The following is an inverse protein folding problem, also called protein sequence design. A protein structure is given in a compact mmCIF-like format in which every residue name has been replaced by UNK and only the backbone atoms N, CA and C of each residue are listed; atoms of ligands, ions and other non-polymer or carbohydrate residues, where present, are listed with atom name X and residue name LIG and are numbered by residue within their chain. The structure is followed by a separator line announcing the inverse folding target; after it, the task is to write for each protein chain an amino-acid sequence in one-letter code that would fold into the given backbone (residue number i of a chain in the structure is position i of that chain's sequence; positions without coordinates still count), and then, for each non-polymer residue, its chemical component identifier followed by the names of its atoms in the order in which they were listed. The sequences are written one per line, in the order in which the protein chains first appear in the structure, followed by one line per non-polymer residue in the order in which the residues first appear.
data_IF_723203658394
#
_entry.id   IF_723203658394
#
_cell.length_a   1.000
_cell.length_b   1.000
_cell.length_c   1.000
_cell.angle_alpha   90.00
_cell.angle_beta   90.00
_cell.angle_gamma   90.00
#
_symmetry.space_group_name_H-M   'P 1'
#
loop_
_entity.id
_entity.type
_entity.pdbx_description
1 polymer ?
#
# COMPACT_ATOMS: atom_id res chain seq x y z
N UNK A 1 0.67 -1.38 13.13
CA UNK A 1 -0.13 -0.86 12.14
C UNK A 1 1.01 -0.03 11.30
N UNK A 2 1.70 0.96 11.28
CA UNK A 2 2.42 1.91 10.60
C UNK A 2 2.97 1.58 9.95
N UNK A 3 4.19 -0.13 10.27
CA UNK A 3 4.86 -0.53 9.21
C UNK A 3 4.26 -0.85 8.01
N UNK A 4 2.98 -1.85 8.32
CA UNK A 4 2.70 -2.26 7.23
C UNK A 4 1.38 -1.00 6.08
N UNK A 5 0.74 -0.06 6.84
CA UNK A 5 0.76 0.93 6.32
C UNK A 5 1.68 1.35 4.97
N UNK A 6 3.36 1.76 5.44
CA UNK A 6 4.16 2.46 4.73
C UNK A 6 4.50 0.89 3.30
N UNK A 7 4.38 0.00 3.94
CA UNK A 7 4.87 -0.92 3.00
C UNK A 7 3.70 -1.76 2.34
N UNK A 8 2.55 -1.79 2.51
CA UNK A 8 0.96 -1.91 1.93
C UNK A 8 0.68 -0.72 1.27
N UNK A 9 1.04 0.46 1.12
CA UNK A 9 0.27 1.56 1.18
C UNK A 9 -1.21 1.61 -0.32
N UNK A 10 -2.63 1.99 0.41
CA UNK A 10 -3.62 2.20 -0.94
C UNK A 10 -2.76 3.35 -1.96
N UNK A 11 -3.16 3.31 -2.98
CA UNK A 11 -3.12 3.91 -4.13
C UNK A 11 -3.66 5.63 -3.47
N UNK A 12 -2.56 6.50 -3.26
CA UNK A 12 -2.80 7.63 -2.48
C UNK A 12 -2.97 8.77 -3.39
N UNK A 13 -1.60 8.78 -4.71
CA UNK A 13 -1.44 9.98 -5.39
C UNK A 13 -2.63 10.39 -6.12
N UNK A 14 -3.42 9.76 -6.73
CA UNK A 14 -4.48 10.31 -7.66
C UNK A 14 -6.04 10.28 -7.04
N UNK A 15 -5.85 10.04 -5.88
CA UNK A 15 -7.25 9.73 -4.97
C UNK A 15 -7.55 11.17 -4.53
N UNK A 16 -9.03 11.55 -5.50
CA UNK A 16 -9.79 12.95 -4.90
C UNK A 16 -10.24 12.57 -3.94
N UNK A 17 -10.77 12.08 -3.39
CA UNK A 17 -11.22 11.68 -1.72
C UNK A 17 -10.29 11.81 -0.58
N UNK A 18 -9.41 11.29 -0.70
CA UNK A 18 -8.15 11.11 0.61
C UNK A 18 -8.14 12.68 0.72
N UNK A 19 -7.99 12.81 1.73
CA UNK A 19 -7.52 14.15 2.84
C UNK A 19 -5.91 14.76 2.11
N UNK A 20 -5.81 15.82 1.90
CA UNK A 20 -4.09 16.39 1.76
C UNK A 20 -3.26 16.08 3.15
N UNK A 21 -3.61 15.56 4.29
CA UNK A 21 -2.93 15.31 5.14
C UNK A 21 -2.44 13.68 5.36
N UNK A 22 -3.36 13.01 5.32
CA UNK A 22 -2.96 11.30 4.35
C UNK A 22 -2.69 11.02 3.28
N UNK A 23 -2.79 11.70 2.31
CA UNK A 23 -1.14 11.75 1.13
C UNK A 23 -0.17 12.42 1.56
N UNK A 24 0.30 13.45 2.68
CA UNK A 24 1.38 13.87 2.67
C UNK A 24 2.28 12.85 3.73
N UNK A 25 1.47 12.03 4.46
CA UNK A 25 1.82 11.00 5.40
C UNK A 25 2.41 9.91 4.65
N UNK A 26 1.46 9.55 3.35
CA UNK A 26 1.60 8.00 2.41
C UNK A 26 3.17 8.96 1.67
N UNK A 27 3.50 10.29 1.04
CA UNK A 27 4.71 11.17 0.39
C UNK A 27 5.27 10.83 1.03
N UNK A 28 5.54 11.09 2.08
CA UNK A 28 6.75 11.40 3.24
C UNK A 28 7.48 9.90 2.95
N UNK A 29 6.21 9.05 4.12
CA UNK A 29 7.18 7.07 3.52
C UNK A 29 7.69 6.91 2.56
N UNK A 30 7.02 7.38 1.48
CA UNK A 30 7.44 6.75 -0.05
C UNK A 30 8.98 7.62 -0.36
N UNK A 31 9.56 8.43 -0.11
CA UNK A 31 10.53 8.74 0.38
C UNK A 31 11.93 7.93 0.92
N UNK A 32 11.53 6.85 1.94
CA UNK A 32 12.05 6.23 2.94
C UNK A 32 11.77 4.52 2.29
N UNK A 33 11.21 4.07 2.06
CA UNK A 33 10.56 2.63 1.18
C UNK A 33 9.81 2.81 -0.06
N UNK A 34 10.40 1.73 -1.05
CA UNK A 34 9.42 1.23 -2.06
C UNK A 34 8.13 0.88 -1.40
N UNK A 35 7.01 0.69 -2.36
CA UNK A 35 6.16 -0.07 -1.39
C UNK A 35 6.16 -1.62 -2.17
N UNK A 36 5.43 -2.80 -1.39
CA UNK A 36 5.01 -3.61 -2.16
C UNK A 36 4.28 -3.97 -3.06
N UNK A 37 4.79 -4.47 -4.07
CA UNK A 37 4.02 -5.22 -5.26
C UNK A 37 3.97 -6.17 -5.75
N UNK A 38 2.90 -6.99 -5.84
CA UNK A 38 2.41 -8.08 -5.97
C UNK A 38 0.95 -8.53 -5.28
N UNK A 39 0.85 -9.89 -5.27
CA UNK A 39 -0.74 -10.18 -4.71
C UNK A 39 0.24 -10.59 -3.19
N UNK A 40 -0.68 -10.24 -1.93
CA UNK A 40 -0.63 -10.46 -0.52
C UNK A 40 -1.73 -10.28 0.11
N UNK A 41 -2.07 -11.28 1.01
CA UNK A 41 -2.48 -10.74 2.01
C UNK A 41 -2.19 -11.17 3.31
N UNK A 42 -1.71 -10.14 4.17
CA UNK A 42 -0.64 -9.84 5.52
C UNK A 42 -1.51 -9.61 6.57
N UNK A 43 -1.32 -10.49 7.46
CA UNK A 43 -1.84 -10.63 8.58
C UNK A 43 -0.85 -9.97 9.33
N UNK A 44 -0.48 -9.36 10.74
CA UNK A 44 0.21 -8.54 11.68
C UNK A 44 -0.48 -8.87 13.43
N UNK A 45 0.52 -8.55 13.87
CA UNK A 45 0.11 -8.45 15.13
C UNK A 45 1.21 -8.02 16.61
N UNK A 46 0.53 -6.59 17.27
CA UNK A 46 2.04 -6.24 18.27
C UNK A 46 1.80 -6.45 19.46
N UNK A 47 0.39 -7.34 19.63
CA UNK A 47 0.40 -8.51 20.81
C UNK A 47 -1.35 -7.95 21.36
N UNK A 48 -1.44 -6.68 21.06
CA UNK A 48 -2.93 -6.11 21.64
C UNK A 48 -3.36 -5.56 20.15
N UNK A 49 -3.29 -5.02 18.86
CA UNK A 49 -3.84 -5.27 18.01
C UNK A 49 -3.45 -6.19 16.77
N UNK A 50 -4.23 -6.47 16.73
CA UNK A 50 -4.45 -7.68 15.53
C UNK A 50 -4.88 -7.15 14.01
N UNK A 51 -4.54 -7.40 13.07
CA UNK A 51 -4.61 -6.39 11.36
C UNK A 51 -4.55 -7.21 10.45
N UNK A 52 -5.30 -6.66 9.47
CA UNK A 52 -5.09 -7.80 8.72
C UNK A 52 -5.01 -6.66 7.33
N UNK A 53 -4.37 -6.72 5.83
CA UNK A 53 -4.49 -6.18 4.90
C UNK A 53 -3.94 -6.55 3.73
N UNK A 54 -4.83 -6.67 2.41
CA UNK A 54 -4.53 -7.20 0.94
C UNK A 54 -3.54 -6.10 0.40
N UNK A 55 -2.84 -6.32 -0.65
CA UNK A 55 -2.20 -5.91 -1.57
C UNK A 55 -3.37 -4.92 -2.70
N UNK A 56 -2.82 -3.67 -2.67
CA UNK A 56 -3.33 -2.76 -3.46
C UNK A 56 -4.37 -2.84 -4.17
N UNK A 57 -4.54 -4.19 -5.11
CA UNK A 57 -5.44 -4.50 -6.15
C UNK A 57 -6.74 -5.86 -5.52
N UNK A 58 -6.17 -6.13 -4.57
CA UNK A 58 -6.82 -7.14 -3.27
C UNK A 58 -6.68 -8.16 -3.96
N UNK A 59 -5.62 -9.17 -4.61
CA UNK A 59 -5.80 -10.25 -5.37
C UNK A 59 -5.80 -11.36 -4.90
N UNK A 60 -5.13 -11.21 -3.49
CA UNK A 60 -5.80 -12.60 -2.66
C UNK A 60 -7.54 -12.29 -2.05
N UNK A 61 -8.13 -13.24 -1.96
CA UNK A 61 -9.21 -12.57 -1.47
C UNK A 61 -8.75 -13.35 0.39
N UNK A 62 -9.58 -12.43 0.98
CA UNK A 62 -9.65 -12.47 2.19
C UNK A 62 -10.46 -12.04 3.26
N UNK A 63 -11.84 -12.95 3.96
CA UNK A 63 -13.22 -12.76 4.32
C UNK A 63 -13.22 -12.86 5.95
N UNK A 64 -13.98 -12.21 6.89
CA UNK A 64 -13.77 -12.63 7.92
C UNK A 64 -15.63 -12.78 8.31
N UNK A 65 -15.58 -13.29 9.42
CA UNK A 65 -16.80 -13.15 10.83
C UNK A 65 -16.60 -12.49 11.72
N UNK A 66 -17.46 -12.48 12.07
CA UNK A 66 -17.37 -11.74 13.52
C UNK A 66 -19.28 -12.62 14.09
N UNK A 67 -18.94 -13.45 15.88
CA UNK A 67 -19.75 -14.07 15.96
C UNK A 67 -20.50 -13.18 16.88
N UNK A 68 -21.89 -14.06 17.65
CA UNK A 68 -22.52 -13.38 18.21
C UNK A 68 -21.41 -13.39 20.04
N UNK A 69 -20.94 -14.06 20.06
CA UNK A 69 -19.66 -14.22 21.20
C UNK A 69 -18.74 -13.74 20.97
N UNK A 70 -18.23 -12.25 20.03
CA UNK A 70 -17.47 -11.30 19.68
C UNK A 70 -16.17 -12.04 19.39
N UNK A 71 -16.21 -13.49 18.34
CA UNK A 71 -15.10 -14.09 18.00
C UNK A 71 -14.85 -13.82 16.45
N UNK A 72 -13.67 -12.85 16.26
CA UNK A 72 -13.40 -12.65 14.93
C UNK A 72 -12.64 -13.96 13.99
N UNK A 73 -13.03 -14.53 13.16
CA UNK A 73 -12.48 -15.69 12.27
C UNK A 73 -12.05 -15.06 10.98
N UNK A 74 -10.82 -15.01 10.72
CA UNK A 74 -10.57 -14.43 9.47
C UNK A 74 -9.99 -15.54 8.72
N UNK A 75 -10.14 -15.78 7.38
CA UNK A 75 -9.92 -16.32 6.47
C UNK A 75 -9.49 -15.86 5.08
N UNK A 76 -8.53 -16.83 4.25
CA UNK A 76 -8.56 -16.59 2.78
C UNK A 76 -10.07 -17.52 1.72
N UNK A 77 -10.45 -18.82 2.63
CA UNK A 77 -11.33 -19.64 2.19
C UNK A 77 -12.70 -19.34 3.15
N UNK A 78 -13.35 -18.98 2.30
CA UNK A 78 -15.42 -19.93 2.98
C UNK A 78 -15.25 -21.42 3.59
N UNK A 79 -15.81 -21.42 5.11
CA UNK A 79 -16.10 -22.68 5.85
C UNK A 79 -14.71 -23.11 5.89
N UNK A 80 -13.35 -22.32 6.56
CA UNK A 80 -12.56 -22.86 6.88
C UNK A 80 -13.28 -23.76 8.81
N UNK A 81 -14.06 -22.91 9.39
CA UNK A 81 -14.33 -23.67 10.40
C UNK A 81 -16.11 -23.71 10.26
N UNK A 82 -16.94 -24.90 10.87
CA UNK A 82 -18.00 -25.07 11.11
C UNK A 82 -18.85 -23.98 11.81
N UNK A 83 -19.12 -22.92 11.42
CA UNK A 83 -19.63 -22.11 12.43
C UNK A 83 -21.23 -22.07 11.80
N UNK A 84 -22.54 -22.86 12.52
CA UNK A 84 -23.78 -21.58 12.71
C UNK A 84 -23.80 -20.46 12.04
N UNK A 85 -24.75 -20.41 10.83
CA UNK A 85 -25.57 -19.42 10.23
C UNK A 85 -25.98 -17.93 11.31
N UNK A 86 -26.36 -19.24 12.16
CA UNK A 86 -27.69 -18.06 13.28
C UNK A 86 -26.58 -16.93 14.49
N UNK A 87 -25.33 -17.62 14.11
CA UNK A 87 -24.20 -17.09 15.48
C UNK A 87 -23.34 -16.08 14.49
N UNK A 88 -23.48 -15.73 13.30
CA UNK A 88 -22.88 -14.66 12.64
C UNK A 88 -23.20 -13.32 12.17
N UNK A 89 -22.76 -12.74 13.29
CA UNK A 89 -23.40 -11.12 13.23
C UNK A 89 -23.02 -10.39 12.20
N UNK A 90 -21.34 -10.88 11.87
CA UNK A 90 -21.11 -9.91 10.71
C UNK A 90 -20.68 -10.96 9.80
N UNK A 91 -20.52 -10.59 8.64
CA UNK A 91 -20.17 -11.53 7.13
C UNK A 91 -19.31 -10.49 6.29
N UNK A 92 -18.02 -10.23 5.92
CA UNK A 92 -17.55 -9.29 5.47
C UNK A 92 -16.18 -9.72 4.33
N UNK A 93 -15.58 -8.96 3.68
CA UNK A 93 -14.18 -9.51 3.11
C UNK A 93 -13.13 -7.62 3.17
N UNK A 94 -12.24 -8.13 3.63
CA UNK A 94 -10.87 -7.59 3.45
C UNK A 94 -10.88 -6.57 1.93
N UNK A 95 -11.34 -5.03 1.66
CA UNK A 95 -11.43 -4.59 0.58
C UNK A 95 -10.00 -3.52 0.60
N UNK A 96 -9.44 -3.86 -1.17
CA UNK A 96 -8.22 -3.04 -1.82
C UNK A 96 -8.00 -2.05 -0.88
N UNK A 97 -6.73 -1.63 -0.05
CA UNK A 97 -6.57 -0.49 -0.07
C UNK A 97 -7.09 -0.37 1.47
N UNK A 98 -7.81 -0.99 2.12
CA UNK A 98 -8.61 -0.83 3.50
C UNK A 98 -7.61 -1.94 4.34
N UNK A 99 -7.73 -1.70 5.43
CA UNK A 99 -7.25 -2.40 6.77
C UNK A 99 -8.15 -3.07 7.93
N UNK A 100 -8.46 -4.36 8.14
CA UNK A 100 -9.17 -4.56 9.37
C UNK A 100 -7.93 -4.87 10.36
N UNK A 101 -8.62 -3.87 11.09
CA UNK A 101 -7.68 -3.86 12.16
C UNK A 101 -9.04 -3.92 13.47
N UNK A 102 -8.71 -4.86 14.47
CA UNK A 102 -9.20 -5.04 16.08
C UNK A 102 -8.14 -4.93 16.93
N UNK A 103 -8.71 -3.81 17.90
CA UNK A 103 -8.25 -4.13 19.36
C UNK A 103 -8.62 -4.20 20.33
N UNK A 104 -7.73 -5.60 20.57
CA UNK A 104 -8.23 -6.78 21.31
C UNK A 104 -8.31 -6.15 22.88
N UNK A 105 -7.87 -5.05 23.07
CA UNK A 105 -7.76 -4.64 24.52
C UNK A 105 -8.99 -3.90 24.85
N UNK A 106 -9.44 -3.03 23.86
CA UNK A 106 -10.85 -2.07 23.87
C UNK A 106 -11.63 -3.41 23.37
N UNK A 107 -11.38 -4.24 22.81
CA UNK A 107 -12.89 -5.38 22.30
C UNK A 107 -13.82 -4.45 20.85
N UNK A 108 -12.57 -3.70 20.06
CA UNK A 108 -13.62 -3.25 18.97
C UNK A 108 -12.74 -3.26 17.66
N UNK A 109 -13.54 -3.29 16.10
CA UNK A 109 -13.06 -3.33 15.11
C UNK A 109 -12.83 -1.63 14.82
N UNK A 110 -11.46 -0.90 14.37
CA UNK A 110 -10.90 0.50 14.22
C UNK A 110 -11.41 0.84 12.68
N UNK A 111 -11.96 1.62 12.53
CA UNK A 111 -12.04 1.90 11.19
C UNK A 111 -10.76 2.15 10.54
N UNK A 112 -10.46 2.10 9.06
CA UNK A 112 -9.55 2.45 8.44
C UNK A 112 -9.72 3.30 8.13
N UNK A 113 -10.36 4.86 8.00
CA UNK A 113 -10.38 6.00 8.29
C UNK A 113 -9.37 6.59 9.52
N UNK A 114 -10.33 5.84 10.24
CA UNK A 114 -9.74 6.73 11.79
C UNK A 114 -8.55 6.58 12.20
N UNK A 115 -8.18 5.18 11.09
CA UNK A 115 -6.91 4.98 11.75
C UNK A 115 -5.59 5.37 10.54
N UNK A 116 -6.13 5.81 9.72
CA UNK A 116 -5.36 6.65 8.71
C UNK A 116 -5.17 7.85 9.47
N UNK A 117 -6.29 8.61 9.70
CA UNK A 117 -6.57 10.39 10.17
C UNK A 117 -5.73 10.46 11.00
N UNK A 118 -5.72 9.42 12.35
CA UNK A 118 -4.41 8.76 13.32
C UNK A 118 -3.04 9.25 13.26
N UNK A 119 -2.67 8.34 12.36
CA UNK A 119 -1.08 8.41 11.76
C UNK A 119 -1.07 9.29 11.10
N UNK A 120 -1.59 10.03 10.43
CA UNK A 120 -1.33 11.35 9.64
C UNK A 120 -0.95 12.67 10.72
N UNK A 121 -1.66 12.37 11.56
CA UNK A 121 -1.91 13.58 12.28
C UNK A 121 -1.06 13.61 13.72
N UNK A 122 -0.04 12.54 13.29
CA UNK A 122 1.21 11.89 14.77
C UNK A 122 2.35 12.67 14.17
N UNK A 123 2.49 13.66 13.09
CA UNK A 123 3.57 14.13 13.05
C UNK A 123 3.40 15.34 11.56
N UNK A 124 3.97 16.19 11.17
CA UNK A 124 3.89 17.53 10.63
C UNK A 124 4.52 17.26 9.34
N UNK A 125 4.06 15.77 8.74
CA UNK A 125 4.62 15.56 7.25
C UNK A 125 4.46 16.55 6.31
N UNK A 126 3.38 17.46 6.13
CA UNK A 126 3.64 18.41 4.85
C UNK A 126 4.14 19.73 4.88
N UNK A 127 4.28 19.89 6.61
CA UNK A 127 5.58 20.83 6.41
C UNK A 127 7.06 20.75 6.38
N UNK A 128 7.32 19.30 6.80
CA UNK A 128 8.59 18.89 6.21
C UNK A 128 8.90 18.30 4.41
N UNK A 129 7.92 17.75 4.28
CA UNK A 129 7.73 17.58 2.71
C UNK A 129 7.92 19.40 2.01
N UNK A 130 7.33 20.34 2.06
CA UNK A 130 7.21 21.59 1.62
C UNK A 130 8.50 22.50 1.88
N UNK A 131 9.27 22.27 2.85
CA UNK A 131 10.13 22.45 3.62
C UNK A 131 11.52 21.80 2.73
N UNK A 132 11.72 20.38 2.33
CA UNK A 132 12.51 19.58 2.42
C UNK A 132 12.62 18.50 0.85
N UNK A 133 11.78 18.19 0.62
CA UNK A 133 11.27 17.86 -0.40
C UNK A 133 11.85 18.45 -1.81
N UNK A 134 12.99 18.22 -2.52
CA UNK A 134 13.10 18.78 -3.58
C UNK A 134 13.21 17.26 -4.45
N UNK A 135 11.99 17.62 -6.18
CA UNK A 135 12.10 17.80 -6.84
C UNK A 135 12.68 17.44 -7.98
N UNK A 136 13.06 15.82 -9.06
CA UNK A 136 13.90 15.97 -9.64
C UNK A 136 13.74 16.95 -10.84
N UNK A 137 12.85 17.17 -11.42
CA UNK A 137 12.53 18.82 -11.99
C UNK A 137 13.19 19.56 -11.78
N UNK A 138 13.09 20.30 -10.84
CA UNK A 138 13.75 21.42 -9.95
C UNK A 138 14.96 21.43 -9.70
N UNK A 139 15.85 20.49 -10.17
CA UNK A 139 17.57 20.43 -10.21
C UNK A 139 18.05 21.28 -11.51
N UNK A 140 18.82 21.72 -11.16
CA UNK A 140 19.63 22.15 -12.39
C UNK A 140 20.70 21.10 -13.26
N UNK A 141 20.38 20.00 -13.72
CA UNK A 141 21.17 19.12 -14.64
C UNK A 141 21.94 19.96 -15.53
N UNK A 142 23.21 20.12 -15.71
CA UNK A 142 24.24 20.77 -16.54
C UNK A 142 23.27 20.24 -17.70
N UNK A 143 23.72 21.24 -18.94
CA UNK A 143 23.24 21.10 -19.83
C UNK A 143 23.97 19.65 -21.24
N UNK A 144 24.30 18.42 -20.49
CA UNK A 144 25.23 17.57 -20.94
C UNK A 144 24.31 17.58 -22.67
N UNK A 145 25.01 17.58 -23.48
CA UNK A 145 24.67 16.98 -24.66
C UNK A 145 24.53 15.83 -24.76
N UNK A 146 22.81 14.47 -24.54
CA UNK A 146 23.08 13.78 -24.59
C UNK A 146 23.01 13.37 -26.18
N UNK A 147 24.14 12.11 -26.68
CA UNK A 147 24.41 11.61 -28.09
C UNK A 147 22.66 11.00 -28.35
N UNK A 148 22.30 11.83 -29.63
CA UNK A 148 21.24 11.41 -30.61
C UNK A 148 21.58 9.85 -31.34
N UNK A 149 21.55 9.10 -30.70
CA UNK A 149 21.34 8.07 -31.62
C UNK A 149 20.32 7.76 -32.56
N UNK A 150 20.61 6.59 -33.74
CA UNK A 150 19.08 6.06 -34.43
C UNK A 150 19.06 4.73 -33.97
N UNK A 151 17.73 4.58 -34.51
CA UNK A 151 17.10 3.81 -34.02
C UNK A 151 17.91 2.17 -34.19
N UNK A 152 18.69 2.20 -34.90
CA UNK A 152 19.30 0.70 -35.17
C UNK A 152 20.55 1.14 -34.03
N UNK A 153 21.05 2.18 -33.87
CA UNK A 153 22.32 1.97 -32.78
C UNK A 153 21.87 1.75 -31.59
N UNK A 154 20.62 2.39 -31.29
CA UNK A 154 20.12 2.02 -30.05
C UNK A 154 19.89 0.34 -30.08
N UNK A 155 19.14 -0.08 -30.62
CA UNK A 155 18.56 -1.43 -30.73
C UNK A 155 20.14 -2.57 -30.58
N UNK A 156 21.25 -2.03 -31.29
CA UNK A 156 22.72 -2.75 -31.39
C UNK A 156 23.43 -2.77 -30.25
N UNK A 157 22.90 -1.30 -29.14
CA UNK A 157 23.65 -0.82 -28.04
C UNK A 157 22.85 -1.45 -26.57
N UNK A 158 21.52 -1.65 -26.96
CA UNK A 158 20.60 -2.47 -26.24
C UNK A 158 21.07 -3.80 -25.94
N UNK A 159 21.38 -4.68 -27.10
CA UNK A 159 21.60 -5.83 -27.50
C UNK A 159 23.33 -6.23 -26.82
N UNK A 160 23.97 -5.53 -27.08
CA UNK A 160 25.26 -5.15 -26.53
C UNK A 160 25.35 -5.42 -24.58
N UNK A 161 24.40 -4.87 -24.15
CA UNK A 161 24.50 -4.35 -23.34
C UNK A 161 23.49 -5.34 -22.58
N UNK A 162 22.95 -6.62 -23.29
CA UNK A 162 21.91 -7.67 -23.11
C UNK A 162 20.63 -7.07 -22.41
N UNK A 163 19.80 -5.97 -22.87
CA UNK A 163 19.01 -5.37 -22.60
C UNK A 163 17.60 -6.53 -23.06
N UNK A 164 16.24 -7.41 -22.48
CA UNK A 164 16.08 -7.73 -23.21
C UNK A 164 14.77 -6.53 -23.64
N UNK A 165 13.73 -7.27 -24.41
CA UNK A 165 12.76 -6.22 -24.82
C UNK A 165 11.37 -6.00 -24.13
N UNK A 166 11.48 -6.69 -22.59
CA UNK A 166 10.70 -7.00 -21.78
C UNK A 166 11.27 -5.85 -20.57
N UNK A 167 12.48 -5.57 -19.99
CA UNK A 167 12.99 -4.56 -19.58
C UNK A 167 13.49 -3.20 -20.42
N UNK A 168 13.42 -3.11 -21.43
CA UNK A 168 13.39 -2.41 -22.12
C UNK A 168 11.79 -1.61 -21.86
N UNK A 169 11.14 -2.16 -22.39
CA UNK A 169 9.16 -2.27 -22.27
C UNK A 169 9.17 -1.42 -21.10
N UNK A 170 9.15 -2.20 -19.94
CA UNK A 170 8.49 -2.45 -18.68
C UNK A 170 9.28 -1.50 -17.13
N UNK A 171 10.52 -0.91 -17.54
CA UNK A 171 11.63 -1.15 -16.68
C UNK A 171 11.84 0.86 -17.33
N UNK A 172 12.87 0.61 -18.41
CA UNK A 172 13.48 1.90 -19.18
C UNK A 172 12.41 2.92 -19.41
N UNK A 173 10.95 2.30 -20.21
CA UNK A 173 10.48 3.06 -20.71
C UNK A 173 9.44 3.39 -20.36
N UNK A 174 9.32 3.25 -18.88
CA UNK A 174 8.07 3.70 -18.18
C UNK A 174 8.59 4.68 -16.80
#
# INVERSE_FOLDING_TARGET
PLAVMITIPEPWAQNAAMSQKIKDFYQYYATMMEPWDGPASILFSDGDILGAVLDRNGLRPSRYYITDDDTLILSSEVGVLDIPPEKIVVKERIHPGKMLLVDTVQGRVIDDQELKEEYAARQPYGEWLNSQLVNLSDLKIPNQKVPQYSREECQRLQKAFGYSYEEVKTSILN
#
